data_IF_295221977177
#
_entry.id   IF_295221977177
#
_cell.length_a   1.000
_cell.length_b   1.000
_cell.length_c   1.000
_cell.angle_alpha   90.00
_cell.angle_beta   90.00
_cell.angle_gamma   90.00
#
_symmetry.space_group_name_H-M   'P 1'
#
loop_
_entity.id
_entity.type
_entity.pdbx_description
1 polymer ?
#
# COMPACT_ATOMS: atom_id res chain seq x y z
N UNK A 1 18.12 -1.80 -49.43
CA UNK A 1 17.58 -2.54 -48.38
C UNK A 1 16.96 -1.34 -47.17
N UNK A 2 15.87 -1.14 -46.57
CA UNK A 2 15.37 -0.04 -45.59
C UNK A 2 15.28 -0.94 -44.13
N UNK A 3 16.08 -0.37 -43.78
CA UNK A 3 16.59 -0.72 -42.30
C UNK A 3 15.79 -0.26 -41.05
N UNK A 4 14.43 0.57 -41.56
CA UNK A 4 13.97 1.33 -40.58
C UNK A 4 13.21 0.26 -39.77
N UNK A 5 12.66 -0.95 -39.61
CA UNK A 5 12.40 -1.80 -38.56
C UNK A 5 13.10 -1.52 -37.74
N UNK A 6 14.51 -1.46 -37.39
CA UNK A 6 15.11 -1.51 -36.52
C UNK A 6 15.07 -0.52 -35.69
N UNK A 7 14.77 0.98 -36.02
CA UNK A 7 14.12 2.06 -35.54
C UNK A 7 12.99 1.43 -34.32
N UNK A 8 12.27 0.55 -35.05
CA UNK A 8 11.10 -0.05 -34.18
C UNK A 8 11.47 -0.90 -32.92
N UNK A 9 12.60 -1.68 -32.76
CA UNK A 9 13.04 -2.61 -32.34
C UNK A 9 13.58 -1.40 -31.37
N UNK A 10 14.31 -0.38 -31.20
CA UNK A 10 15.17 0.77 -30.58
C UNK A 10 14.35 1.16 -30.04
N UNK A 11 13.01 1.49 -30.48
CA UNK A 11 12.37 2.37 -29.59
C UNK A 11 11.03 2.07 -29.18
N UNK A 12 10.85 0.21 -28.68
CA UNK A 12 9.95 -0.49 -28.02
C UNK A 12 10.80 -0.59 -26.94
N UNK A 13 11.77 -0.48 -26.83
CA UNK A 13 12.48 -0.78 -25.10
C UNK A 13 12.20 0.71 -24.25
N UNK A 14 12.53 1.76 -24.36
CA UNK A 14 11.80 3.16 -23.89
C UNK A 14 10.16 2.66 -23.95
N UNK A 15 9.96 2.39 -24.63
CA UNK A 15 8.18 2.69 -24.69
C UNK A 15 7.70 1.82 -23.65
N UNK A 16 8.37 0.39 -23.82
CA UNK A 16 7.78 -0.81 -22.76
C UNK A 16 7.80 -0.09 -21.39
N UNK A 17 9.18 0.30 -21.13
CA UNK A 17 9.71 0.77 -19.94
C UNK A 17 8.82 1.57 -19.49
N UNK A 18 8.58 2.55 -20.20
CA UNK A 18 7.63 3.87 -19.35
C UNK A 18 6.23 3.20 -19.17
N UNK A 19 6.02 2.34 -19.96
CA UNK A 19 4.34 1.71 -19.45
C UNK A 19 4.59 1.02 -18.08
N UNK A 20 5.46 -0.03 -17.72
CA UNK A 20 5.62 -0.51 -16.61
C UNK A 20 6.08 0.21 -15.62
N UNK A 21 6.87 1.46 -15.70
CA UNK A 21 7.35 2.34 -14.87
C UNK A 21 6.45 2.98 -13.68
N UNK A 22 4.93 2.91 -14.47
CA UNK A 22 4.29 3.82 -13.32
C UNK A 22 4.30 3.35 -11.65
N UNK A 23 4.70 4.11 -11.10
CA UNK A 23 4.59 3.75 -9.60
C UNK A 23 2.88 4.30 -9.27
N UNK A 24 2.52 3.24 -8.59
CA UNK A 24 1.42 3.54 -8.07
C UNK A 24 1.07 4.71 -6.57
N UNK A 25 0.20 5.73 -7.13
CA UNK A 25 0.07 6.05 -6.20
C UNK A 25 -0.36 6.34 -5.03
N UNK A 26 0.14 6.55 -4.12
CA UNK A 26 -0.71 6.29 -2.37
C UNK A 26 -1.13 7.83 -2.14
N UNK A 27 -2.61 7.86 -1.60
CA UNK A 27 -3.03 9.21 -1.15
C UNK A 27 -3.48 8.62 0.18
N UNK A 28 -3.33 9.76 1.22
CA UNK A 28 -4.29 9.65 2.89
C UNK A 28 -4.65 11.29 3.19
N UNK A 29 -5.90 11.31 3.47
CA UNK A 29 -6.60 11.99 4.31
C UNK A 29 -6.64 11.81 5.98
N UNK A 30 -7.08 12.61 6.54
CA UNK A 30 -7.37 12.84 7.75
C UNK A 30 -8.02 10.78 8.26
N UNK A 31 -9.33 11.02 7.44
CA UNK A 31 -10.28 9.88 7.52
C UNK A 31 -10.30 8.57 6.44
N UNK A 32 -9.43 9.18 5.55
CA UNK A 32 -9.76 7.76 4.35
C UNK A 32 -8.19 7.88 4.12
N UNK A 33 -8.06 6.36 3.49
CA UNK A 33 -6.56 6.11 3.23
C UNK A 33 -7.13 5.57 1.57
N UNK A 34 -6.92 6.01 0.71
CA UNK A 34 -6.71 5.45 -1.09
C UNK A 34 -5.27 5.08 -1.64
N UNK A 35 -5.53 3.88 -2.23
CA UNK A 35 -4.57 3.19 -3.37
C UNK A 35 -5.13 3.28 -4.38
N UNK A 36 -4.20 2.81 -5.99
CA UNK A 36 -4.87 2.55 -6.95
C UNK A 36 -5.97 1.83 -7.22
N UNK A 37 -6.51 1.01 -6.15
CA UNK A 37 -7.66 -0.49 -6.83
C UNK A 37 -8.91 -0.13 -5.17
N UNK A 38 -8.35 1.18 -4.63
CA UNK A 38 -9.87 1.82 -3.27
C UNK A 38 -9.62 2.88 -2.41
N UNK A 39 -10.76 2.72 -1.68
CA UNK A 39 -9.90 3.70 -0.69
C UNK A 39 -10.66 3.31 0.50
N UNK A 40 -10.10 2.97 1.57
CA UNK A 40 -10.74 3.05 2.93
C UNK A 40 -11.01 4.07 4.24
N UNK A 41 -11.92 3.99 5.11
CA UNK A 41 -11.83 4.83 6.37
C UNK A 41 -10.88 4.16 6.91
N UNK A 42 -10.09 4.82 7.57
CA UNK A 42 -8.80 4.64 8.55
C UNK A 42 -9.33 4.97 10.30
N UNK A 43 -10.34 5.07 10.34
CA UNK A 43 -11.56 5.12 11.73
C UNK A 43 -12.44 4.08 12.13
N UNK A 44 -12.77 3.80 10.88
CA UNK A 44 -13.74 2.47 10.66
C UNK A 44 -13.64 1.43 10.16
N UNK A 45 -11.64 0.71 10.37
CA UNK A 45 -10.90 -0.75 10.19
C UNK A 45 -11.72 -1.95 11.20
N UNK A 46 -12.33 -2.44 10.50
CA UNK A 46 -12.77 -3.98 11.02
C UNK A 46 -11.51 -4.84 11.13
N UNK A 47 -10.48 -4.89 10.32
CA UNK A 47 -9.36 -5.88 10.69
C UNK A 47 -8.08 -5.21 9.85
N UNK A 48 -7.09 -5.11 10.61
CA UNK A 48 -6.01 -4.92 10.45
C UNK A 48 -4.71 -5.71 10.30
N UNK A 49 -3.78 -6.27 9.34
CA UNK A 49 -3.36 -6.84 9.62
C UNK A 49 -2.18 -7.00 8.77
N UNK A 50 -0.53 -7.58 9.02
CA UNK A 50 0.76 -7.52 8.62
C UNK A 50 0.70 -8.88 7.80
N UNK A 51 1.08 -8.95 5.89
CA UNK A 51 1.23 -10.04 5.77
C UNK A 51 2.34 -9.74 5.42
N UNK A 52 3.06 -11.65 5.64
CA UNK A 52 4.80 -10.91 4.77
C UNK A 52 5.07 -12.47 5.12
N UNK A 53 6.00 -12.71 4.04
CA UNK A 53 6.68 -13.92 4.28
C UNK A 53 8.28 -14.02 5.14
N UNK A 54 8.56 -14.88 6.08
CA UNK A 54 9.68 -15.33 7.10
C UNK A 54 10.98 -15.11 6.14
N UNK A 55 11.11 -14.00 5.49
CA UNK A 55 12.23 -13.98 4.73
C UNK A 55 12.89 -12.55 4.33
N UNK A 56 11.80 -11.32 5.14
CA UNK A 56 12.12 -10.02 4.57
C UNK A 56 12.67 -9.07 3.79
N UNK A 57 11.99 -9.43 2.53
CA UNK A 57 11.81 -8.50 1.21
C UNK A 57 10.51 -8.17 1.11
N UNK A 58 9.31 -8.46 1.29
CA UNK A 58 8.17 -7.36 0.99
C UNK A 58 6.99 -8.24 2.52
N UNK A 59 6.71 -6.76 3.54
CA UNK A 59 5.68 -7.14 4.02
C UNK A 59 4.44 -5.99 3.72
N UNK A 60 3.20 -6.87 3.57
CA UNK A 60 2.11 -6.21 3.05
C UNK A 60 1.14 -6.02 4.29
N UNK A 61 0.71 -4.64 4.28
CA UNK A 61 -0.08 -4.14 4.96
C UNK A 61 -1.78 -4.33 4.63
N UNK A 62 -2.66 -5.17 5.25
CA UNK A 62 -3.72 -5.52 4.59
C UNK A 62 -4.54 -4.81 5.83
N UNK A 63 -5.92 -3.80 5.06
CA UNK A 63 -6.71 -3.15 6.12
C UNK A 63 -8.02 -3.60 4.91
N UNK A 64 -8.95 -3.58 6.32
CA UNK A 64 -9.93 -3.93 5.39
C UNK A 64 -11.43 -2.94 6.46
N UNK A 65 -12.19 -2.11 6.02
CA UNK A 65 -13.35 -1.33 6.03
C UNK A 65 -14.42 -2.03 6.47
N UNK A 66 -15.28 -1.16 7.28
CA UNK A 66 -16.45 -1.76 7.97
C UNK A 66 -17.41 -1.90 6.60
N UNK A 67 -17.15 -1.34 5.77
CA UNK A 67 -18.22 -1.06 4.10
C UNK A 67 -18.20 -2.31 3.28
N UNK A 68 -16.63 -2.99 3.43
CA UNK A 68 -16.40 -4.41 2.98
C UNK A 68 -15.16 -4.44 2.09
N UNK A 69 -14.79 -3.11 1.92
CA UNK A 69 -13.16 -2.88 1.48
C UNK A 69 -12.40 -3.28 1.79
N UNK A 70 -11.50 -3.84 1.06
CA UNK A 70 -9.78 -4.79 1.63
C UNK A 70 -9.31 -4.05 0.77
N UNK A 71 -7.84 -3.61 1.03
CA UNK A 71 -6.64 -2.90 0.57
C UNK A 71 -5.41 -3.26 1.53
N UNK A 72 -4.04 -4.14 0.10
CA UNK A 72 -2.88 -4.70 0.44
C UNK A 72 -2.28 -3.17 0.27
N UNK A 73 -1.60 -3.14 0.68
CA UNK A 73 -0.22 -1.94 0.21
C UNK A 73 1.08 -2.18 0.69
N UNK A 74 1.92 -2.13 -0.22
CA UNK A 74 3.76 -2.61 0.61
C UNK A 74 3.87 -1.52 1.81
N UNK A 75 4.44 -2.40 3.01
CA UNK A 75 4.44 -1.27 3.74
C UNK A 75 5.91 -0.12 4.56
N UNK A 76 7.15 -1.09 3.15
CA UNK A 76 8.16 0.20 2.92
C UNK A 76 7.31 0.87 1.95
N UNK A 77 6.39 1.16 1.14
CA UNK A 77 6.54 2.21 0.08
C UNK A 77 5.67 3.48 0.54
N UNK A 78 4.68 2.72 1.84
CA UNK A 78 3.47 3.70 2.23
C UNK A 78 4.43 4.40 3.67
N UNK A 79 5.67 3.84 3.93
CA UNK A 79 6.69 4.17 5.02
C UNK A 79 7.41 5.18 4.71
N UNK A 80 8.07 5.22 3.30
CA UNK A 80 8.48 5.99 2.37
C UNK A 80 8.01 7.52 2.26
N UNK A 81 6.29 7.97 2.57
CA UNK A 81 6.56 8.80 3.23
C UNK A 81 6.00 8.88 4.36
N UNK A 82 6.87 10.01 5.24
CA UNK A 82 6.40 9.91 6.87
C UNK A 82 5.16 10.44 6.92
N UNK A 83 4.70 11.42 5.87
CA UNK A 83 3.48 12.52 6.78
C UNK A 83 2.03 11.75 5.92
N UNK A 84 2.17 10.97 5.17
CA UNK A 84 1.09 9.94 4.99
C UNK A 84 1.04 8.91 5.67
N UNK A 85 2.08 8.35 6.36
CA UNK A 85 2.30 7.07 7.44
C UNK A 85 1.63 8.08 8.22
N UNK A 86 2.12 9.05 9.31
CA UNK A 86 1.67 9.50 10.36
C UNK A 86 -0.18 9.54 10.64
N UNK A 87 -0.49 10.25 9.40
CA UNK A 87 -1.99 10.33 9.23
C UNK A 87 -2.64 8.36 9.26
N UNK A 88 -2.60 7.58 8.62
CA UNK A 88 -2.60 6.19 8.30
C UNK A 88 -2.46 5.81 10.05
N UNK A 89 -1.16 5.44 10.30
CA UNK A 89 -0.91 5.10 11.94
C UNK A 89 -1.65 5.45 12.80
N UNK A 90 -1.97 6.80 12.82
CA UNK A 90 -2.75 7.53 13.69
C UNK A 90 -4.22 6.64 13.59
N UNK A 91 -5.07 6.94 12.59
CA UNK A 91 -6.47 6.02 12.18
C UNK A 91 -6.28 4.75 12.45
N UNK A 92 -5.25 3.84 12.32
CA UNK A 92 -4.74 2.29 12.66
C UNK A 92 -5.02 2.14 14.00
N UNK A 93 -3.95 2.96 14.91
CA UNK A 93 -3.76 3.14 16.20
C UNK A 93 -5.36 3.45 17.11
N UNK A 94 -6.12 4.15 16.30
CA UNK A 94 -7.27 4.47 16.67
C UNK A 94 -8.13 3.65 16.60
N UNK A 95 -8.64 2.74 15.29
CA UNK A 95 -9.45 1.58 15.21
C UNK A 95 -9.07 0.48 15.69
N UNK A 96 -7.13 -0.12 15.76
CA UNK A 96 -6.86 -0.99 16.97
C UNK A 96 -7.53 -0.84 18.43
N UNK A 97 -7.49 0.46 18.77
CA UNK A 97 -8.32 0.76 20.32
C UNK A 97 -9.31 0.89 20.42
N UNK A 98 -10.39 0.77 19.20
CA UNK A 98 -11.97 0.74 19.28
C UNK A 98 -12.30 -0.79 18.95
N UNK A 99 -11.01 -1.97 18.42
CA UNK A 99 -11.41 -3.31 18.86
C UNK A 99 -11.36 -3.63 17.42
N UNK A 100 -10.80 -3.13 16.32
CA UNK A 100 -10.23 -3.73 15.07
C UNK A 100 -9.56 -5.42 15.10
N UNK A 101 -10.14 -6.22 14.62
CA UNK A 101 -8.59 -7.62 14.63
C UNK A 101 -7.60 -7.29 13.96
N UNK A 102 -6.90 -7.43 14.89
CA UNK A 102 -5.61 -7.40 14.33
C UNK A 102 -4.35 -8.78 14.89
N UNK A 103 -3.42 -9.06 14.17
CA UNK A 103 -2.82 -9.68 13.85
C UNK A 103 -1.09 -9.62 15.30
N UNK A 104 -0.35 -10.79 15.75
CA UNK A 104 0.22 -10.75 16.89
C UNK A 104 1.13 -9.62 16.25
N UNK A 105 1.65 -10.14 14.65
CA UNK A 105 2.51 -9.63 13.75
C UNK A 105 2.19 -7.56 13.50
N UNK A 106 1.48 -7.44 13.64
CA UNK A 106 0.98 -6.79 13.49
C UNK A 106 1.27 -5.39 14.83
N UNK A 107 0.76 -5.98 15.81
CA UNK A 107 0.82 -5.46 16.81
C UNK A 107 2.82 -5.35 17.36
N UNK A 108 3.35 -5.90 17.25
CA UNK A 108 5.13 -6.16 17.02
C UNK A 108 5.93 -5.20 16.04
N UNK A 109 5.34 -4.80 14.68
CA UNK A 109 5.57 -3.94 14.07
C UNK A 109 5.50 -2.48 13.84
N UNK A 110 3.89 -2.64 14.73
CA UNK A 110 3.41 -1.53 14.55
C UNK A 110 3.43 -0.58 16.06
N UNK A 111 3.94 -1.08 16.85
CA UNK A 111 4.49 -0.75 18.17
C UNK A 111 3.34 -0.23 18.93
N UNK A 112 1.97 -1.58 18.88
CA UNK A 112 0.76 -1.04 18.63
C UNK A 112 0.77 -1.31 20.83
N UNK A 113 1.46 -1.14 21.37
CA UNK A 113 1.69 -2.19 22.77
C UNK A 113 2.87 -1.54 23.60
#
# INVERSE_FOLDING_TARGET
>A
MSTWWMWLLILSGPVVFYFYGKKHGISAGADWFAVKGGHVDVYELTKVQIVGTSGGLSWDLELADRKGTELSINLREIQANRDLWDLVYNGIAHSVNRGAKTNPKALDKLKLR
#
